data_IF_260758734475
#
_entry.id   IF_260758734475
#
_cell.length_a   1.000
_cell.length_b   1.000
_cell.length_c   1.000
_cell.angle_alpha   90.00
_cell.angle_beta   90.00
_cell.angle_gamma   90.00
#
_symmetry.space_group_name_H-M   'P 1'
#
loop_
_entity.id
_entity.type
_entity.pdbx_description
1 polymer ?
#
# COMPACT_ATOMS: atom_id res chain seq x y z
N UNK A 1 15.43 20.19 -18.85
CA UNK A 1 15.37 19.62 -17.81
C UNK A 1 14.53 18.19 -17.36
N UNK A 2 14.36 17.19 -17.84
CA UNK A 2 13.39 16.36 -17.93
C UNK A 2 13.24 16.05 -16.05
N UNK A 3 12.49 16.86 -15.79
CA UNK A 3 11.76 16.61 -14.24
C UNK A 3 11.12 15.09 -14.61
N UNK A 4 11.82 13.77 -14.34
CA UNK A 4 10.82 12.86 -14.33
C UNK A 4 9.89 12.46 -13.06
N UNK A 5 8.81 12.32 -13.79
CA UNK A 5 7.62 12.52 -12.84
C UNK A 5 8.15 11.38 -11.93
N UNK A 6 8.42 11.51 -10.77
CA UNK A 6 9.11 10.26 -9.57
C UNK A 6 7.80 9.75 -9.35
N UNK A 7 7.13 8.72 -9.37
CA UNK A 7 5.85 7.82 -9.22
C UNK A 7 6.34 7.18 -7.46
N UNK A 8 5.03 7.00 -7.20
CA UNK A 8 5.21 6.40 -5.72
C UNK A 8 5.66 5.17 -5.87
N UNK A 9 5.38 4.74 -6.98
CA UNK A 9 6.07 3.28 -7.06
C UNK A 9 7.50 3.00 -7.35
N UNK A 10 8.20 4.17 -7.92
CA UNK A 10 10.22 4.41 -8.24
C UNK A 10 10.43 5.01 -6.90
N UNK A 11 9.48 4.89 -5.54
CA UNK A 11 10.47 5.58 -3.78
C UNK A 11 10.60 4.04 -3.27
N UNK A 12 11.90 4.57 -2.19
CA UNK A 12 11.52 3.18 -1.08
C UNK A 12 11.37 4.05 -0.06
N UNK A 13 10.89 3.14 0.50
CA UNK A 13 10.38 3.12 1.88
C UNK A 13 11.68 3.44 2.82
N UNK A 14 11.51 4.48 3.86
CA UNK A 14 12.40 5.26 4.84
C UNK A 14 11.95 4.24 6.18
N UNK A 15 13.18 3.95 6.82
CA UNK A 15 12.81 4.12 8.36
C UNK A 15 12.01 4.82 9.13
N UNK A 16 10.73 4.09 9.65
CA UNK A 16 9.94 5.12 10.43
C UNK A 16 9.88 5.27 12.26
N UNK A 17 10.40 5.31 12.71
CA UNK A 17 11.01 5.43 13.96
C UNK A 17 10.04 5.51 15.19
N UNK A 18 9.01 5.84 14.92
CA UNK A 18 8.03 5.92 15.91
C UNK A 18 8.32 7.53 15.90
N UNK A 19 8.88 8.72 16.54
CA UNK A 19 8.83 10.12 16.78
C UNK A 19 8.32 11.07 15.50
N UNK A 20 7.72 10.14 14.36
CA UNK A 20 7.27 11.55 13.38
C UNK A 20 5.57 11.15 13.76
N UNK A 21 5.05 12.31 13.46
CA UNK A 21 3.47 12.31 14.12
C UNK A 21 3.22 11.19 12.52
N UNK A 22 1.62 10.81 12.15
CA UNK A 22 0.99 10.64 11.17
C UNK A 22 0.98 11.63 10.32
N UNK A 23 0.71 11.36 8.88
CA UNK A 23 0.93 12.33 7.62
C UNK A 23 -0.79 12.80 8.08
N UNK A 24 -0.20 13.84 7.96
CA UNK A 24 -1.97 15.19 8.07
C UNK A 24 -3.15 14.65 6.29
N UNK A 25 -3.86 14.86 7.08
CA UNK A 25 -4.96 14.59 6.06
C UNK A 25 -4.74 14.94 4.58
N UNK A 26 -4.07 16.50 4.40
CA UNK A 26 -4.56 16.93 3.21
C UNK A 26 -3.42 16.15 2.51
N UNK A 27 -1.91 15.55 3.18
CA UNK A 27 -1.27 15.17 2.48
C UNK A 27 -1.90 13.59 2.23
N UNK A 28 -2.64 12.87 2.81
CA UNK A 28 -3.47 11.65 2.24
C UNK A 28 -4.31 11.98 1.30
N UNK A 29 -4.86 12.99 1.54
CA UNK A 29 -5.64 13.40 0.17
C UNK A 29 -5.05 13.74 -1.44
N UNK A 30 -3.31 14.32 -1.10
CA UNK A 30 -3.13 14.10 -2.36
C UNK A 30 -2.06 13.01 -2.59
N UNK A 31 -2.15 12.12 -1.73
CA UNK A 31 -1.46 10.69 -2.15
C UNK A 31 -2.07 9.62 -2.53
N UNK A 32 -3.48 9.85 -2.51
CA UNK A 32 -4.51 8.68 -2.34
C UNK A 32 -5.19 8.35 -3.33
N UNK A 33 -5.30 9.72 -4.68
CA UNK A 33 -5.21 9.54 -5.95
C UNK A 33 -4.62 9.32 -6.82
N UNK A 34 -3.30 9.30 -6.44
CA UNK A 34 -2.10 8.55 -7.06
C UNK A 34 -2.46 7.34 -7.43
N UNK A 35 -2.76 6.24 -6.71
CA UNK A 35 -3.40 5.08 -5.98
C UNK A 35 -4.20 4.45 -7.13
N UNK A 36 -4.31 2.89 -7.87
CA UNK A 36 -5.18 2.46 -8.68
C UNK A 36 -6.48 2.68 -8.17
N UNK A 37 -7.47 2.65 -9.27
CA UNK A 37 -9.27 2.97 -7.80
C UNK A 37 -9.23 1.58 -7.11
N UNK A 38 -9.60 1.62 -6.27
CA UNK A 38 -10.22 0.77 -5.09
C UNK A 38 -9.74 0.53 -4.15
N UNK A 39 -8.19 1.69 -3.93
CA UNK A 39 -7.97 1.93 -2.35
C UNK A 39 -8.92 3.02 -1.82
N UNK A 40 -9.10 2.61 -0.44
CA UNK A 40 -9.87 3.99 0.16
C UNK A 40 -8.74 4.11 1.82
N UNK A 41 -9.28 5.62 2.15
CA UNK A 41 -9.13 5.70 3.71
C UNK A 41 -10.26 4.52 4.31
N UNK A 42 -9.60 4.14 5.95
CA UNK A 42 -10.23 3.61 6.36
C UNK A 42 -11.28 4.65 7.20
N UNK A 43 -12.55 4.73 8.08
CA UNK A 43 -13.33 5.35 8.61
C UNK A 43 -12.87 5.83 9.63
N UNK A 44 -11.75 5.62 10.36
CA UNK A 44 -11.23 5.87 11.65
C UNK A 44 -9.77 6.77 10.93
N UNK A 45 -9.14 6.90 9.92
CA UNK A 45 -8.07 7.69 8.78
C UNK A 45 -6.85 6.96 8.93
N UNK A 46 -6.46 6.06 9.71
CA UNK A 46 -5.15 5.49 10.12
C UNK A 46 -4.70 4.55 9.13
N UNK A 47 -5.27 3.89 8.50
CA UNK A 47 -5.29 2.86 7.39
C UNK A 47 -5.91 3.32 5.86
N UNK A 48 -5.12 2.83 5.07
CA UNK A 48 -5.41 2.30 3.43
C UNK A 48 -5.53 1.51 3.29
N UNK A 49 -6.79 0.88 2.39
CA UNK A 49 -6.77 -0.45 2.00
C UNK A 49 -7.71 -1.12 1.04
N UNK A 50 -7.32 -2.35 0.24
CA UNK A 50 -7.81 -2.54 -0.97
C UNK A 50 -8.67 -3.77 -1.02
N UNK A 51 -9.67 -4.11 -1.53
CA UNK A 51 -10.02 -5.76 -1.96
C UNK A 51 -9.86 -5.61 -3.18
N UNK A 52 -9.37 -6.83 -3.31
CA UNK A 52 -9.30 -7.25 -5.00
C UNK A 52 -9.31 -8.57 -5.03
N UNK A 53 -10.08 -9.00 -6.54
CA UNK A 53 -10.61 -10.35 -6.46
C UNK A 53 -10.32 -10.75 -7.83
N UNK A 54 -10.03 -12.15 -7.88
CA UNK A 54 -9.52 -13.10 -8.59
C UNK A 54 -10.42 -14.39 -9.14
N UNK A 55 -9.89 -15.05 -10.03
CA UNK A 55 -10.49 -16.17 -10.39
C UNK A 55 -10.44 -17.25 -9.95
N UNK A 56 -9.18 -17.64 -8.89
CA UNK A 56 -9.67 -18.83 -8.23
C UNK A 56 -8.16 -18.78 -7.32
N UNK A 57 -7.87 -19.43 -6.70
CA UNK A 57 -7.12 -19.52 -5.24
C UNK A 57 -5.21 -19.63 -5.52
N UNK A 58 -4.68 -20.26 -6.94
CA UNK A 58 -3.68 -20.00 -7.51
C UNK A 58 -3.42 -18.79 -7.99
N UNK A 59 -4.04 -17.72 -8.68
CA UNK A 59 -3.93 -16.58 -8.86
C UNK A 59 -4.36 -15.80 -7.59
N UNK A 60 -5.24 -15.90 -6.30
CA UNK A 60 -4.59 -15.31 -5.12
C UNK A 60 -3.55 -15.47 -4.12
N UNK A 61 -3.29 -16.77 -4.35
CA UNK A 61 -2.26 -17.19 -3.66
C UNK A 61 -0.49 -16.59 -4.29
N UNK A 62 -1.03 -16.56 -5.84
CA UNK A 62 0.03 -16.19 -5.99
C UNK A 62 0.98 -14.41 -6.40
N UNK A 63 -0.41 -13.60 -6.26
CA UNK A 63 -0.75 -12.63 -5.76
C UNK A 63 -0.37 -12.37 -4.38
N UNK A 64 -0.74 -12.55 -3.27
CA UNK A 64 -0.35 -12.52 -2.13
C UNK A 64 1.34 -12.77 -1.29
N UNK A 65 1.42 -14.23 -2.01
CA UNK A 65 2.89 -13.66 -2.09
C UNK A 65 4.02 -12.30 -2.42
N UNK A 66 3.44 -12.23 -3.90
CA UNK A 66 4.21 -11.46 -4.61
C UNK A 66 4.18 -9.74 -3.98
N UNK A 67 3.32 -9.78 -3.49
CA UNK A 67 2.66 -8.91 -1.70
C UNK A 67 3.99 -9.14 -0.60
N UNK A 68 3.87 -10.32 -0.41
CA UNK A 68 4.62 -10.58 0.65
C UNK A 68 6.42 -10.26 0.31
N UNK A 69 6.60 -10.48 -1.04
CA UNK A 69 7.90 -10.32 -1.35
C UNK A 69 8.57 -8.51 -1.22
N UNK A 70 7.19 -8.04 -1.31
CA UNK A 70 7.06 -6.62 -2.01
C UNK A 70 7.20 -5.91 -0.58
N UNK A 71 6.50 -6.97 0.66
CA UNK A 71 6.77 -5.57 2.13
C UNK A 71 8.24 -6.21 2.49
N UNK A 72 9.21 -7.35 2.12
CA UNK A 72 10.25 -7.66 2.53
C UNK A 72 11.17 -6.27 1.94
N UNK A 73 10.80 -6.29 0.85
CA UNK A 73 11.92 -5.78 0.06
C UNK A 73 12.00 -3.75 0.34
N UNK A 74 10.85 -3.42 1.06
CA UNK A 74 10.61 -2.26 1.80
C UNK A 74 10.68 -2.23 3.02
N UNK A 75 10.90 -3.26 4.08
CA UNK A 75 10.86 -3.23 4.80
C UNK A 75 9.69 -3.03 5.89
N UNK A 76 8.58 -2.75 5.11
CA UNK A 76 7.34 -2.37 5.23
C UNK A 76 5.80 -3.57 5.58
N UNK A 77 5.48 -3.97 5.95
CA UNK A 77 4.59 -5.01 5.93
C UNK A 77 2.79 -5.00 6.13
N UNK A 78 2.09 -4.92 5.29
CA UNK A 78 0.82 -4.65 5.41
C UNK A 78 -0.01 -5.70 6.19
N UNK A 79 -1.51 -5.33 6.83
CA UNK A 79 -1.84 -6.33 7.09
C UNK A 79 -2.44 -7.58 5.83
N UNK A 80 -2.81 -8.80 5.91
CA UNK A 80 -3.38 -8.99 4.72
C UNK A 80 -4.55 -10.57 5.46
N UNK A 81 -5.60 -10.32 4.79
CA UNK A 81 -6.65 -11.24 4.61
C UNK A 81 -6.64 -11.82 3.57
N UNK A 82 -7.26 -12.99 3.27
CA UNK A 82 -7.41 -13.89 1.73
C UNK A 82 -8.63 -14.86 2.06
N UNK A 83 -9.13 -15.09 0.95
CA UNK A 83 -10.07 -16.56 0.89
C UNK A 83 -9.60 -17.60 -0.72
N UNK A 84 -10.47 -17.88 -1.05
CA UNK A 84 -10.32 -18.37 -2.49
C UNK A 84 -9.96 -17.71 -3.67
N UNK A 85 -11.02 -16.70 -3.83
CA UNK A 85 -10.47 -15.70 -5.08
C UNK A 85 -10.67 -14.06 -4.31
N UNK A 86 -10.24 -14.00 -3.26
CA UNK A 86 -10.18 -12.45 -2.66
C UNK A 86 -9.18 -12.17 -1.87
N UNK A 87 -8.84 -10.95 -1.86
CA UNK A 87 -7.67 -10.48 -1.13
C UNK A 87 -7.65 -9.33 -1.05
N UNK A 88 -7.40 -9.09 0.33
CA UNK A 88 -7.18 -7.35 1.27
C UNK A 88 -6.32 -7.58 2.03
N UNK A 89 -5.92 -6.01 0.98
CA UNK A 89 -4.81 -5.33 1.69
C UNK A 89 -4.81 -4.22 2.16
N UNK A 90 -4.29 -4.37 3.91
CA UNK A 90 -4.39 -3.09 4.25
C UNK A 90 -2.91 -2.24 5.09
N UNK A 91 -2.75 -1.01 4.92
CA UNK A 91 -0.93 -0.34 5.21
C UNK A 91 -1.83 0.65 6.25
N UNK A 92 -1.08 0.19 7.23
CA UNK A 92 -0.68 1.36 8.33
C UNK A 92 0.93 1.47 8.73
N UNK A 93 1.33 2.50 8.67
CA UNK A 93 2.22 2.29 10.12
C UNK A 93 2.52 2.64 11.76
N UNK A 94 2.04 1.43 12.33
CA UNK A 94 2.09 1.38 13.80
C UNK A 94 3.11 1.90 14.44
N UNK A 95 4.44 2.06 14.35
CA UNK A 95 5.09 2.97 14.98
C UNK A 95 4.81 4.21 15.45
N UNK A 96 3.81 4.98 14.23
CA UNK A 96 3.20 6.05 14.55
C UNK A 96 2.20 6.22 14.88
N UNK A 97 1.15 4.78 14.64
CA UNK A 97 -0.37 4.82 15.06
C UNK A 97 -0.91 5.28 13.97
N UNK A 98 -0.62 5.82 12.69
CA UNK A 98 -1.24 6.12 11.52
C UNK A 98 -0.59 6.04 9.73
N UNK A 99 -1.04 7.12 8.98
CA UNK A 99 -0.19 6.90 7.49
C UNK A 99 1.03 7.36 7.78
N UNK A 100 2.25 6.78 7.07
CA UNK A 100 2.76 7.13 6.78
C UNK A 100 3.45 7.62 5.24
N UNK A 101 4.10 7.99 4.18
CA UNK A 101 4.75 7.94 2.74
C UNK A 101 4.53 6.22 2.22
N UNK A 102 5.69 5.53 3.28
CA UNK A 102 5.83 4.02 3.14
C UNK A 102 4.69 3.44 2.51
N UNK A 103 3.17 3.48 3.03
CA UNK A 103 1.91 2.88 3.24
C UNK A 103 1.76 2.96 1.75
N UNK A 104 1.76 4.48 1.30
CA UNK A 104 1.33 4.45 -0.86
C UNK A 104 2.66 4.37 -1.57
N UNK A 105 4.01 4.20 -1.07
CA UNK A 105 4.73 3.77 -1.91
C UNK A 105 4.64 2.10 -1.38
N UNK A 106 4.29 0.87 -0.66
CA UNK A 106 4.08 0.16 -0.90
C UNK A 106 2.35 -0.57 -1.67
N UNK A 107 1.61 0.48 -1.30
CA UNK A 107 0.03 0.42 -2.29
C UNK A 107 0.81 0.47 -3.84
N UNK A 108 1.33 1.69 -3.93
CA UNK A 108 1.57 1.57 -5.36
C UNK A 108 2.61 0.20 -6.05
N UNK A 109 3.11 0.06 -5.16
CA UNK A 109 3.72 -1.15 -5.97
C UNK A 109 3.14 -2.56 -6.24
N UNK A 110 1.98 -2.42 -5.03
CA UNK A 110 1.20 -3.53 -5.38
C UNK A 110 0.39 -3.08 -6.65
N UNK A 111 -0.04 -2.07 -6.75
CA UNK A 111 -0.67 -2.06 -7.98
C UNK A 111 -0.22 -2.28 -9.20
N UNK A 112 1.49 -1.82 -9.23
CA UNK A 112 1.95 -2.64 -10.29
C UNK A 112 1.86 -4.11 -10.59
N UNK A 113 1.47 -4.96 -10.09
CA UNK A 113 1.18 -6.68 -9.99
C UNK A 113 -0.13 -6.61 -10.50
N UNK A 114 -0.87 -5.87 -10.73
CA UNK A 114 -2.43 -5.77 -11.20
C UNK A 114 -2.49 -5.66 -13.06
N UNK A 115 -1.07 -4.99 -13.06
CA UNK A 115 -1.25 -4.44 -14.95
C UNK A 115 -2.34 -3.65 -14.93
N UNK A 116 -2.05 -3.04 -16.22
CA UNK A 116 -2.84 -1.31 -16.32
C UNK A 116 -4.75 -2.40 -16.63
#
# INVERSE_FOLDING_TARGET
MNDEIVTLASKRCRPCEGDLPPLATERVLALLPQLQPGWHLSEDGRRIERQMRFRNYYQTSAFINAVIWIAHQEDHHPDISFGYNEAHIAYTTHAIGGLSENDFICAAKVDALLGP
#
